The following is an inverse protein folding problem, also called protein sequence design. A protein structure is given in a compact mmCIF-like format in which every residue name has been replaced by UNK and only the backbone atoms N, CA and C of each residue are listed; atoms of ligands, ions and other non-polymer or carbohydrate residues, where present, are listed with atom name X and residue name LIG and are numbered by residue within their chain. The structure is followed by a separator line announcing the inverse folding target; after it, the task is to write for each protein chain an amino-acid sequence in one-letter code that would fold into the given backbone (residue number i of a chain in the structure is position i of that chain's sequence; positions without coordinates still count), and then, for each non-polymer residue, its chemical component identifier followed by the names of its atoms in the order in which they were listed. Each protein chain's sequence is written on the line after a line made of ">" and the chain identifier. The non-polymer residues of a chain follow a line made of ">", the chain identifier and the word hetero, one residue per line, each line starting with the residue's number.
data_IF_027789742019
#
_entry.id   IF_027789742019
#
_cell.length_a   1.000
_cell.length_b   1.000
_cell.length_c   1.000
_cell.angle_alpha   90.00
_cell.angle_beta   90.00
_cell.angle_gamma   90.00
#
_symmetry.space_group_name_H-M   'P 1'
#
loop_
_entity.id
_entity.type
_entity.pdbx_description
1 polymer ?
#
# COMPACT_ATOMS: atom_id res chain seq x y z
N UNK A 1 17.21 -69.43 61.40
CA UNK A 1 16.40 -67.49 61.03
C UNK A 1 16.77 -66.32 59.82
N UNK A 2 17.51 -67.14 59.42
CA UNK A 2 18.24 -65.93 58.16
C UNK A 2 17.22 -65.70 56.53
N UNK A 3 16.37 -67.13 56.85
CA UNK A 3 15.55 -67.12 55.86
C UNK A 3 14.18 -65.70 55.34
N UNK A 4 13.96 -65.83 56.77
CA UNK A 4 12.74 -64.14 57.35
C UNK A 4 13.42 -63.38 56.91
N UNK A 5 14.63 -62.96 56.93
CA UNK A 5 14.74 -61.85 56.86
C UNK A 5 15.15 -61.29 55.29
N UNK A 6 15.45 -61.88 54.86
CA UNK A 6 15.83 -61.91 53.13
C UNK A 6 14.41 -61.47 52.22
N UNK A 7 13.32 -62.43 52.78
CA UNK A 7 12.14 -61.74 52.48
C UNK A 7 11.26 -60.48 52.89
N UNK A 8 11.90 -60.19 53.62
CA UNK A 8 11.48 -58.79 54.13
C UNK A 8 12.33 -57.57 53.57
N UNK A 9 13.40 -57.56 53.66
CA UNK A 9 14.35 -56.65 52.43
C UNK A 9 14.09 -56.56 51.43
N UNK A 10 13.82 -57.60 50.31
CA UNK A 10 12.98 -57.77 49.63
C UNK A 10 11.56 -56.90 49.20
N UNK A 11 10.66 -57.09 50.33
CA UNK A 11 9.60 -56.48 50.43
C UNK A 11 9.82 -55.24 50.28
N UNK A 12 10.48 -54.71 50.96
CA UNK A 12 10.93 -53.27 51.43
C UNK A 12 11.65 -52.74 49.97
N UNK A 13 12.53 -53.18 50.04
CA UNK A 13 12.99 -52.48 48.27
C UNK A 13 11.98 -52.46 47.17
N UNK A 14 10.86 -53.61 46.82
CA UNK A 14 9.68 -53.45 46.11
C UNK A 14 8.83 -52.02 46.56
N UNK A 15 8.57 -51.91 47.81
CA UNK A 15 7.78 -51.03 48.15
C UNK A 15 8.70 -49.53 47.67
N UNK A 16 9.65 -49.52 48.46
CA UNK A 16 10.59 -47.68 48.05
C UNK A 16 10.90 -47.61 46.48
N UNK A 17 10.54 -48.69 45.88
CA UNK A 17 10.80 -48.93 44.31
C UNK A 17 9.56 -48.26 43.69
N UNK A 18 8.49 -48.94 44.27
CA UNK A 18 6.91 -48.44 44.13
C UNK A 18 6.62 -46.79 44.47
N UNK A 19 6.80 -46.63 45.53
CA UNK A 19 7.00 -44.96 46.07
C UNK A 19 8.14 -43.66 45.37
N UNK A 20 9.18 -44.36 44.75
CA UNK A 20 9.77 -43.37 44.27
C UNK A 20 9.64 -43.18 42.87
N UNK A 21 8.58 -44.47 42.11
CA UNK A 21 8.81 -43.87 40.70
C UNK A 21 7.31 -43.46 40.91
N UNK A 22 6.74 -43.10 41.59
CA UNK A 22 5.12 -42.49 41.68
C UNK A 22 5.23 -40.88 41.34
N UNK A 23 6.68 -40.18 42.68
CA UNK A 23 6.70 -38.86 42.73
C UNK A 23 6.86 -38.04 41.68
N UNK A 24 7.65 -38.65 40.94
CA UNK A 24 8.12 -37.91 39.74
C UNK A 24 6.92 -37.62 38.21
N UNK A 25 5.89 -38.13 38.49
CA UNK A 25 5.06 -38.68 37.50
C UNK A 25 4.28 -37.30 37.69
N UNK A 26 3.58 -37.00 38.31
CA UNK A 26 2.59 -36.20 38.48
C UNK A 26 3.20 -34.65 38.48
N UNK A 27 4.66 -34.46 38.14
CA UNK A 27 5.00 -32.99 38.11
C UNK A 27 5.14 -32.72 36.90
N UNK A 28 5.51 -34.03 36.12
CA UNK A 28 6.30 -34.27 34.60
C UNK A 28 4.87 -33.81 34.05
N UNK A 29 3.22 -34.47 34.28
CA UNK A 29 1.75 -34.51 33.73
C UNK A 29 1.73 -33.06 33.67
N UNK A 30 1.20 -32.37 34.92
CA UNK A 30 1.75 -30.49 34.87
C UNK A 30 1.83 -29.75 33.97
N UNK A 31 3.27 -29.86 33.72
CA UNK A 31 4.10 -29.21 32.65
C UNK A 31 3.57 -29.64 31.18
N UNK A 32 3.64 -30.89 30.85
CA UNK A 32 2.71 -30.85 29.52
C UNK A 32 1.67 -30.34 29.45
N UNK A 33 0.55 -30.31 30.44
CA UNK A 33 -0.92 -29.64 30.70
C UNK A 33 -0.78 -28.24 30.57
N UNK A 34 0.60 -27.50 30.93
CA UNK A 34 0.60 -26.01 31.06
C UNK A 34 0.91 -25.76 29.53
N UNK A 35 2.22 -26.71 28.50
CA UNK A 35 2.52 -26.69 27.35
C UNK A 35 1.48 -26.32 26.18
N UNK A 36 0.79 -27.47 26.25
CA UNK A 36 -0.59 -27.89 25.75
C UNK A 36 -1.71 -26.60 25.91
N UNK A 37 -1.94 -25.81 26.75
CA UNK A 37 -2.68 -25.00 27.20
C UNK A 37 -1.90 -23.34 26.01
N UNK A 38 -0.62 -23.61 26.40
CA UNK A 38 -0.20 -22.60 26.16
C UNK A 38 0.07 -22.67 24.50
N UNK A 39 0.62 -23.66 24.37
CA UNK A 39 0.08 -23.66 22.02
C UNK A 39 -1.13 -23.32 21.43
N UNK A 40 -2.11 -24.05 22.47
CA UNK A 40 -3.74 -23.67 22.19
C UNK A 40 -3.84 -22.13 21.70
N UNK A 41 -3.04 -21.33 23.18
CA UNK A 41 -3.43 -19.68 23.13
C UNK A 41 -2.50 -18.92 21.94
N UNK A 42 -1.36 -19.62 21.85
CA UNK A 42 -0.45 -19.24 20.74
C UNK A 42 -1.27 -19.65 19.04
N UNK A 43 -1.56 -20.56 19.27
CA UNK A 43 -2.36 -20.84 17.71
C UNK A 43 -3.69 -20.15 17.22
N UNK A 44 -4.34 -19.56 18.62
CA UNK A 44 -5.67 -18.98 18.41
C UNK A 44 -5.07 -17.56 18.52
N UNK A 45 -3.93 -16.96 19.08
CA UNK A 45 -3.48 -15.50 18.51
C UNK A 45 -3.14 -15.20 17.59
N UNK A 46 -2.26 -16.77 17.04
CA UNK A 46 -1.74 -16.71 15.53
C UNK A 46 -3.05 -16.43 14.56
N UNK A 47 -4.34 -17.44 14.65
CA UNK A 47 -5.21 -17.43 13.83
C UNK A 47 -6.18 -15.54 14.11
N UNK A 48 -5.97 -15.37 14.85
CA UNK A 48 -6.59 -14.00 15.12
C UNK A 48 -6.03 -12.42 14.44
N UNK A 49 -4.68 -13.12 14.79
CA UNK A 49 -3.67 -12.11 13.89
C UNK A 49 -3.81 -12.46 12.14
N UNK A 50 -4.24 -13.77 12.12
CA UNK A 50 -4.33 -13.78 10.40
C UNK A 50 -5.51 -13.37 9.85
N UNK A 51 -6.58 -13.78 10.84
CA UNK A 51 -7.78 -13.01 10.22
C UNK A 51 -7.56 -11.82 10.66
N UNK A 52 -7.26 -10.72 11.11
CA UNK A 52 -7.06 -9.17 10.84
C UNK A 52 -6.18 -8.99 9.84
N UNK A 53 -5.32 -9.31 9.59
CA UNK A 53 -4.44 -9.09 8.82
C UNK A 53 -5.02 -9.44 7.19
N UNK A 54 -5.88 -10.90 6.60
CA UNK A 54 -6.47 -10.89 5.57
C UNK A 54 -7.77 -10.26 5.48
N UNK A 55 -8.41 -9.58 6.48
CA UNK A 55 -9.00 -8.63 6.29
C UNK A 55 -8.76 -7.29 5.88
N UNK A 56 -7.09 -6.24 6.35
CA UNK A 56 -6.61 -5.25 6.12
C UNK A 56 -6.19 -5.78 3.99
N UNK A 57 -5.44 -7.18 4.06
CA UNK A 57 -5.20 -7.21 2.50
C UNK A 57 -6.46 -7.09 1.58
N UNK A 58 -7.42 -7.45 2.02
CA UNK A 58 -9.36 -7.63 1.01
C UNK A 58 -9.53 -6.00 1.40
N UNK A 59 -9.05 -5.47 2.06
CA UNK A 59 -9.97 -4.20 2.39
C UNK A 59 -9.12 -3.28 1.39
N UNK A 60 -7.50 -3.66 1.51
CA UNK A 60 -6.42 -2.79 0.19
C UNK A 60 -6.74 -3.54 -1.19
N UNK A 61 -7.06 -4.45 -1.48
CA UNK A 61 -7.31 -4.80 -2.79
C UNK A 61 -8.81 -4.32 -3.42
N UNK A 62 -9.97 -4.29 -2.60
CA UNK A 62 -10.81 -3.79 -3.31
C UNK A 62 -10.80 -1.78 -3.31
N UNK A 63 -9.74 -1.14 -2.50
CA UNK A 63 -9.31 0.12 -2.36
C UNK A 63 -8.41 0.29 -3.91
N UNK A 64 -7.61 -0.95 -4.07
CA UNK A 64 -6.88 -1.22 -5.25
C UNK A 64 -7.76 -1.14 -6.67
N UNK A 65 -8.69 -2.18 -6.68
CA UNK A 65 -9.62 -1.54 -7.36
C UNK A 65 -10.41 -0.94 -8.02
N UNK A 66 -10.67 -0.22 -7.10
CA UNK A 66 -11.88 1.10 -7.18
C UNK A 66 -10.36 2.31 -7.47
N UNK A 67 -9.38 2.38 -6.65
CA UNK A 67 -8.25 3.38 -7.61
C UNK A 67 -8.15 3.22 -9.38
N UNK A 68 -7.46 1.78 -9.46
CA UNK A 68 -7.62 1.59 -10.98
C UNK A 68 -9.04 1.71 -11.99
N UNK A 69 -10.19 1.69 -11.53
CA UNK A 69 -11.32 1.60 -12.24
C UNK A 69 -11.09 3.31 -12.30
N UNK A 70 -10.95 4.37 -11.51
CA UNK A 70 -10.56 5.93 -11.45
C UNK A 70 -10.11 6.05 -12.13
N UNK A 71 -8.67 5.22 -12.40
CA UNK A 71 -8.19 6.13 -13.18
C UNK A 71 -8.10 5.27 -15.08
N UNK A 72 -8.33 4.42 -14.94
CA UNK A 72 -9.23 3.78 -16.59
C UNK A 72 -9.98 5.28 -16.99
N UNK A 73 -11.17 5.24 -16.19
CA UNK A 73 -12.04 6.29 -16.45
C UNK A 73 -11.65 7.89 -17.00
N UNK A 74 -10.34 8.15 -15.94
CA UNK A 74 -9.92 9.43 -15.97
C UNK A 74 -8.85 9.55 -17.53
N UNK A 75 -8.68 8.16 -17.95
CA UNK A 75 -7.61 7.96 -19.15
C UNK A 75 -8.49 8.37 -20.05
N UNK A 76 -10.15 7.48 -19.68
CA UNK A 76 -11.35 7.12 -21.16
C UNK A 76 -11.26 8.69 -21.27
N UNK A 77 -11.78 9.33 -20.49
CA UNK A 77 -11.96 11.10 -19.97
C UNK A 77 -10.88 11.82 -20.97
N UNK A 78 -9.61 11.63 -20.57
CA UNK A 78 -8.34 12.32 -21.29
C UNK A 78 -8.43 11.74 -22.68
N UNK A 79 -8.17 10.62 -23.19
CA UNK A 79 -7.89 10.30 -24.89
C UNK A 79 -9.35 10.77 -25.11
N UNK A 80 -10.53 10.93 -25.33
CA UNK A 80 -11.79 11.09 -25.90
C UNK A 80 -12.30 12.10 -26.28
N UNK A 81 -11.83 13.59 -24.54
CA UNK A 81 -12.63 14.37 -24.49
C UNK A 81 -11.53 15.85 -25.22
N UNK A 82 -10.21 15.18 -24.10
CA UNK A 82 -9.33 16.43 -24.09
C UNK A 82 -8.49 16.26 -25.56
N UNK A 83 -8.37 15.05 -25.69
CA UNK A 83 -7.07 14.76 -26.96
C UNK A 83 -7.72 15.42 -27.82
N UNK A 84 -8.86 15.72 -28.34
CA UNK A 84 -9.48 15.54 -29.46
C UNK A 84 -9.72 17.52 -30.06
N UNK A 85 -10.04 17.50 -28.66
CA UNK A 85 -10.07 19.49 -28.09
C UNK A 85 -8.51 19.84 -28.21
N UNK A 86 -7.75 19.57 -27.43
CA UNK A 86 -6.20 19.78 -28.11
C UNK A 86 -5.87 19.69 -29.27
N UNK A 87 -6.24 18.79 -30.13
CA UNK A 87 -5.92 17.91 -31.36
C UNK A 87 -6.68 19.35 -32.26
N UNK A 88 -7.98 19.79 -31.99
CA UNK A 88 -8.53 20.51 -32.80
C UNK A 88 -7.84 21.75 -32.97
N UNK A 89 -7.28 22.35 -31.71
CA UNK A 89 -6.76 23.68 -31.10
C UNK A 89 -5.49 23.82 -32.14
N UNK A 90 -4.63 22.39 -32.19
CA UNK A 90 -3.63 22.59 -32.76
C UNK A 90 -2.79 22.61 -34.39
N UNK A 91 -4.64 21.89 -34.91
CA UNK A 91 -5.05 21.79 -36.18
C UNK A 91 -5.49 23.02 -36.78
N UNK A 92 -6.09 23.93 -36.20
CA UNK A 92 -6.53 25.42 -36.32
C UNK A 92 -4.92 26.49 -36.08
N UNK A 93 -4.15 26.55 -35.45
CA UNK A 93 -2.73 26.84 -35.39
C UNK A 93 -1.89 25.89 -36.33
N UNK A 94 -1.77 25.12 -36.87
CA UNK A 94 -0.94 24.35 -37.70
C UNK A 94 -1.16 24.63 -39.28
N UNK A 95 -2.83 25.08 -39.36
CA UNK A 95 -3.05 25.29 -40.64
C UNK A 95 -2.63 26.89 -40.98
N UNK A 96 -2.28 27.90 -40.08
CA UNK A 96 -1.73 29.02 -40.18
C UNK A 96 -0.18 28.86 -40.07
N UNK A 97 0.56 27.89 -40.34
CA UNK A 97 2.02 27.75 -40.35
C UNK A 97 3.01 28.79 -39.58
N UNK A 98 2.50 28.35 -38.19
CA UNK A 98 3.12 29.70 -36.99
C UNK A 98 3.96 28.47 -36.07
N UNK A 99 5.02 28.68 -36.08
CA UNK A 99 5.97 28.05 -34.97
C UNK A 99 4.85 28.08 -33.89
N UNK A 100 5.47 27.19 -32.81
CA UNK A 100 4.94 26.95 -31.65
C UNK A 100 5.44 27.77 -31.02
N UNK A 101 4.33 28.99 -30.08
CA UNK A 101 5.02 29.91 -29.62
C UNK A 101 5.76 29.48 -28.18
N UNK A 102 6.76 30.25 -28.13
CA UNK A 102 8.17 30.40 -27.07
C UNK A 102 7.78 30.51 -25.63
N UNK A 103 6.44 31.80 -25.87
CA UNK A 103 6.32 32.81 -24.56
C UNK A 103 4.77 33.77 -24.98
N UNK A 104 4.81 33.66 -23.80
CA UNK A 104 3.16 34.62 -23.62
C UNK A 104 3.43 35.88 -24.37
N UNK A 105 4.37 36.71 -24.79
CA UNK A 105 4.28 37.52 -25.63
C UNK A 105 4.23 37.32 -27.11
N UNK A 106 4.73 36.16 -27.73
CA UNK A 106 4.61 35.54 -29.04
C UNK A 106 2.90 35.44 -29.27
N UNK A 107 2.42 34.81 -28.22
CA UNK A 107 0.91 34.22 -28.14
C UNK A 107 0.21 35.78 -28.23
N UNK A 108 0.83 36.79 -27.34
CA UNK A 108 -0.10 37.84 -28.16
C UNK A 108 0.44 38.70 -29.22
N UNK A 109 1.67 38.29 -29.95
CA UNK A 109 1.81 39.13 -30.70
C UNK A 109 0.95 38.47 -32.22
N UNK A 110 0.74 37.15 -31.92
CA UNK A 110 -0.16 36.36 -32.49
C UNK A 110 -1.77 37.08 -32.91
N UNK A 111 -1.92 37.41 -31.84
CA UNK A 111 -3.14 38.31 -31.63
C UNK A 111 -4.12 37.31 -30.84
N UNK A 112 -3.59 36.79 -29.61
CA UNK A 112 -4.31 36.71 -28.54
C UNK A 112 -3.99 37.51 -27.68
N UNK A 113 -5.18 37.62 -27.31
CA UNK A 113 -5.62 39.24 -25.83
C UNK A 113 -6.31 38.56 -24.84
N UNK A 114 -7.12 37.48 -24.58
CA UNK A 114 -7.74 36.84 -23.32
C UNK A 114 -6.94 36.08 -22.55
N UNK A 115 -6.54 36.63 -21.11
CA UNK A 115 -6.09 35.73 -20.46
C UNK A 115 -6.77 34.45 -20.19
N UNK A 116 -5.42 33.33 -19.99
CA UNK A 116 -5.78 31.99 -20.44
C UNK A 116 -4.30 30.66 -19.89
N UNK A 117 -5.04 29.58 -19.67
CA UNK A 117 -3.89 28.50 -20.15
C UNK A 117 -3.43 28.26 -21.60
N UNK A 118 -2.29 28.99 -22.01
CA UNK A 118 -1.77 28.26 -23.14
C UNK A 118 -0.70 27.40 -23.42
N UNK A 119 -0.34 26.76 -24.33
CA UNK A 119 0.89 25.99 -24.57
C UNK A 119 1.51 26.59 -25.29
N UNK A 120 3.25 26.19 -24.69
CA UNK A 120 3.97 27.33 -25.06
C UNK A 120 5.32 25.90 -25.15
N UNK A 121 6.23 26.44 -26.21
CA UNK A 121 7.44 25.12 -26.11
C UNK A 121 8.54 25.79 -25.13
N UNK A 122 8.66 25.25 -24.08
CA UNK A 122 9.95 25.29 -22.81
C UNK A 122 11.12 25.13 -23.41
N UNK A 123 11.92 25.40 -22.48
CA UNK A 123 13.40 24.99 -23.03
C UNK A 123 13.44 23.97 -24.03
N UNK A 124 12.91 22.66 -23.02
CA UNK A 124 13.26 21.29 -23.26
C UNK A 124 12.05 20.51 -23.57
N UNK A 125 10.88 21.11 -23.24
CA UNK A 125 9.84 20.20 -23.54
C UNK A 125 8.68 21.16 -23.75
N UNK A 126 7.34 20.81 -24.30
CA UNK A 126 6.06 21.39 -24.01
C UNK A 126 5.39 21.86 -23.31
N UNK A 127 5.39 23.27 -22.29
CA UNK A 127 4.58 23.13 -21.13
C UNK A 127 3.19 24.37 -21.28
N UNK A 128 2.63 24.05 -20.32
CA UNK A 128 1.15 24.77 -19.99
C UNK A 128 1.71 25.82 -19.11
N UNK A 129 1.01 26.85 -20.03
CA UNK A 129 1.41 28.31 -18.93
C UNK A 129 0.25 29.05 -18.64
N UNK A 130 -0.01 29.96 -17.61
CA UNK A 130 -1.42 30.90 -17.20
C UNK A 130 -0.67 32.19 -18.21
N UNK A 131 -1.22 32.94 -19.21
CA UNK A 131 -1.07 34.05 -19.50
C UNK A 131 -1.62 35.02 -19.48
N UNK A 132 -1.44 36.01 -18.71
CA UNK A 132 -2.46 36.85 -18.30
C UNK A 132 -2.14 38.12 -19.51
N UNK A 133 -3.08 38.43 -20.11
CA UNK A 133 -3.58 39.57 -20.61
C UNK A 133 -3.77 40.54 -20.45
N UNK A 134 -4.74 40.68 -18.81
CA UNK A 134 -5.49 41.48 -18.62
C UNK A 134 -5.00 42.94 -18.32
N UNK A 135 -3.50 42.50 -18.16
CA UNK A 135 -2.18 43.92 -18.82
C UNK A 135 -2.09 44.48 -19.86
N UNK A 136 -2.61 45.68 -19.57
CA UNK A 136 -2.28 46.53 -20.96
C UNK A 136 -1.07 47.27 -20.81
N UNK A 137 -0.27 46.99 -21.41
CA UNK A 137 1.21 47.04 -21.58
C UNK A 137 1.50 48.59 -21.25
N UNK A 138 1.72 49.10 -19.92
CA UNK A 138 1.76 50.49 -19.87
C UNK A 138 2.42 50.07 -18.43
N UNK A 139 4.00 49.78 -18.66
CA UNK A 139 5.22 50.50 -18.21
C UNK A 139 6.27 49.91 -18.77
N UNK A 140 7.01 50.91 -19.41
CA UNK A 140 8.51 51.26 -19.93
C UNK A 140 8.78 51.50 -18.86
N UNK A 141 9.78 50.83 -17.66
CA UNK A 141 10.78 50.93 -16.88
C UNK A 141 11.24 49.77 -16.42
N UNK A 142 12.37 49.87 -16.41
CA UNK A 142 13.64 50.26 -16.44
C UNK A 142 15.12 49.42 -16.82
#
# INVERSE_FOLDING_TARGET
>A
MACFSLVFYGVILVFLWSILSTSNALSLEKEIEELKQQYELYNLKCKTKKKKQDKVIRMLEAKVEELEDKLSGLESKFYGEINPRLRRNSDAAFRQGTRIPTSCLDLRANGHISSGLYIVMGIQLIETVFCDFSKQSFDSSR
#
